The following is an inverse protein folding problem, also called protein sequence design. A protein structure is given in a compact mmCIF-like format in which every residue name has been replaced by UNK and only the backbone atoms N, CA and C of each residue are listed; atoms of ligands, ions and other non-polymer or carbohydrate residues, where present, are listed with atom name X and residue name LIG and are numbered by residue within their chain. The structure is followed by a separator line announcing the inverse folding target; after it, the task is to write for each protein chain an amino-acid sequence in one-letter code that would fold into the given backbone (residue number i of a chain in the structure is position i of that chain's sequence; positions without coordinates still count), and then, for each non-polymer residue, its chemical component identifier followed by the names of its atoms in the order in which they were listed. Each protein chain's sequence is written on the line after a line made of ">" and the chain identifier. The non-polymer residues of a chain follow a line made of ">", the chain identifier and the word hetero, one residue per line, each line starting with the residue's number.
data_IF_066251770330
#
_entry.id   IF_066251770330
#
_cell.length_a   1.000
_cell.length_b   1.000
_cell.length_c   1.000
_cell.angle_alpha   90.00
_cell.angle_beta   90.00
_cell.angle_gamma   90.00
#
_symmetry.space_group_name_H-M   'P 1'
#
loop_
_entity.id
_entity.type
_entity.pdbx_description
1 polymer ?
#
# COMPACT_ATOMS: atom_id res chain seq x y z
N UNK A 1 27.40 44.18 13.76
CA UNK A 1 26.64 43.56 14.53
C UNK A 1 25.31 43.20 13.77
N UNK A 2 25.06 43.87 12.35
CA UNK A 2 24.57 43.24 11.11
C UNK A 2 24.78 41.62 10.68
N UNK A 3 26.01 41.99 10.56
CA UNK A 3 26.60 40.66 9.56
C UNK A 3 26.30 39.18 10.47
N UNK A 4 26.53 38.94 12.04
CA UNK A 4 26.07 38.27 12.86
C UNK A 4 24.57 37.80 12.98
N UNK A 5 23.67 38.80 12.69
CA UNK A 5 22.25 38.82 12.66
C UNK A 5 21.76 37.77 11.84
N UNK A 6 22.53 38.16 10.99
CA UNK A 6 22.16 37.73 9.18
C UNK A 6 22.46 35.94 9.16
N UNK A 7 23.74 35.66 9.78
CA UNK A 7 23.71 34.26 10.06
C UNK A 7 23.22 33.42 11.45
N UNK A 8 22.43 34.08 12.15
CA UNK A 8 21.60 33.42 12.86
C UNK A 8 20.16 33.11 12.19
N UNK A 9 19.90 34.07 11.45
CA UNK A 9 18.84 33.94 10.83
C UNK A 9 18.59 32.79 9.83
N UNK A 10 20.05 32.58 9.29
CA UNK A 10 20.20 31.44 8.05
C UNK A 10 20.31 30.28 8.52
N UNK A 11 21.27 30.26 10.08
CA UNK A 11 21.26 28.87 10.68
C UNK A 11 19.53 28.46 10.94
N UNK A 12 18.69 29.32 11.76
CA UNK A 12 17.42 28.74 12.32
C UNK A 12 16.54 28.61 11.11
N UNK A 13 16.51 29.40 9.87
CA UNK A 13 15.69 28.49 8.56
C UNK A 13 16.30 27.38 7.94
N UNK A 14 17.54 27.15 7.61
CA UNK A 14 17.76 26.06 8.15
C UNK A 14 17.57 24.77 8.94
N UNK A 15 17.26 24.70 10.30
CA UNK A 15 17.07 24.19 10.94
C UNK A 15 15.22 23.75 10.75
N UNK A 16 14.35 25.05 10.26
CA UNK A 16 12.97 24.21 10.19
C UNK A 16 12.77 23.60 8.75
N UNK A 17 13.57 23.26 7.76
CA UNK A 17 12.99 22.40 7.03
C UNK A 17 12.94 21.01 6.80
N UNK A 18 13.45 20.47 8.13
CA UNK A 18 13.74 19.18 8.13
C UNK A 18 12.91 17.98 8.82
N UNK A 19 11.39 18.78 9.25
CA UNK A 19 9.95 17.58 9.30
C UNK A 19 9.35 17.15 8.08
N UNK A 20 10.49 16.06 7.21
CA UNK A 20 9.52 15.64 6.65
C UNK A 20 8.65 14.27 6.95
N UNK A 21 7.38 14.90 7.09
CA UNK A 21 6.45 13.33 7.70
C UNK A 21 6.49 12.37 7.07
N UNK A 22 6.95 11.74 8.06
CA UNK A 22 6.97 9.87 7.62
C UNK A 22 5.29 9.31 7.93
N UNK A 23 5.26 8.49 7.17
CA UNK A 23 3.90 8.29 7.06
C UNK A 23 4.07 6.24 7.18
N UNK A 24 3.12 6.05 8.14
CA UNK A 24 3.38 4.33 8.32
C UNK A 24 2.99 3.66 7.36
N UNK A 25 3.24 2.60 6.77
CA UNK A 25 2.25 1.60 5.91
C UNK A 25 2.07 0.53 6.18
N UNK A 26 1.24 0.23 6.57
CA UNK A 26 0.85 -1.01 7.99
C UNK A 26 0.13 -2.24 6.82
N UNK A 27 0.70 -3.65 6.64
CA UNK A 27 0.15 -4.72 6.00
C UNK A 27 -0.16 -5.67 6.58
N UNK A 28 -1.07 -6.55 6.57
CA UNK A 28 -1.56 -7.63 6.94
C UNK A 28 -0.53 -8.69 6.07
N UNK A 29 0.01 -9.32 6.13
CA UNK A 29 1.35 -10.54 5.42
C UNK A 29 0.41 -11.84 5.35
N UNK A 30 0.60 -12.34 4.99
CA UNK A 30 0.40 -13.97 4.67
C UNK A 30 1.72 -14.41 3.17
N UNK A 31 2.20 -15.40 3.36
CA UNK A 31 2.91 -16.06 2.42
C UNK A 31 3.78 -17.56 3.07
N UNK A 32 3.54 -18.10 1.39
CA UNK A 32 3.39 -19.76 1.42
C UNK A 32 5.05 -20.18 0.74
N UNK A 33 5.89 -20.86 1.09
CA UNK A 33 6.86 -21.29 -0.08
C UNK A 33 6.74 -22.94 0.33
N UNK A 34 7.14 -23.65 -0.82
CA UNK A 34 6.83 -24.97 -1.24
C UNK A 34 7.83 -24.77 -2.36
N UNK A 35 9.49 -25.00 -2.58
CA UNK A 35 10.76 -24.81 -2.91
C UNK A 35 10.43 -26.68 -3.23
N UNK A 36 10.49 -26.74 -5.16
CA UNK A 36 10.75 -28.23 -5.38
C UNK A 36 12.09 -28.40 -5.64
N UNK A 37 13.35 -27.32 -5.21
CA UNK A 37 14.42 -27.56 -4.94
C UNK A 37 15.29 -26.62 -4.09
N UNK A 38 16.68 -26.50 -3.85
CA UNK A 38 16.95 -25.36 -3.15
C UNK A 38 16.07 -24.24 -3.55
N UNK A 39 16.15 -23.39 -2.44
CA UNK A 39 15.59 -22.12 -2.64
C UNK A 39 16.19 -21.13 -3.46
N UNK A 40 15.62 -20.10 -4.16
CA UNK A 40 16.13 -19.35 -4.81
C UNK A 40 17.52 -18.55 -4.27
N UNK A 41 18.94 -18.45 -4.66
CA UNK A 41 20.05 -17.70 -4.82
C UNK A 41 19.90 -16.51 -4.95
N UNK A 42 20.76 -15.27 -4.53
CA UNK A 42 20.79 -13.99 -4.79
C UNK A 42 21.46 -14.15 -6.51
N UNK A 43 20.70 -13.20 -7.08
CA UNK A 43 20.72 -13.57 -8.61
C UNK A 43 20.02 -14.25 -9.50
N UNK A 44 19.42 -15.04 -8.83
CA UNK A 44 18.11 -15.80 -9.21
C UNK A 44 17.18 -15.30 -10.46
N UNK A 45 17.33 -15.69 -11.80
CA UNK A 45 17.02 -15.22 -12.68
C UNK A 45 14.62 -15.22 -12.63
N UNK A 46 14.18 -14.10 -13.13
CA UNK A 46 13.24 -14.15 -13.20
C UNK A 46 12.52 -13.33 -14.41
N UNK A 47 10.71 -13.91 -15.14
CA UNK A 47 10.20 -12.95 -15.38
C UNK A 47 8.81 -12.59 -15.19
N UNK A 48 7.85 -11.86 -15.80
CA UNK A 48 6.72 -11.57 -15.76
C UNK A 48 6.09 -12.45 -16.35
N UNK A 49 4.81 -12.95 -15.70
CA UNK A 49 4.21 -13.38 -16.83
C UNK A 49 2.45 -12.75 -16.64
N UNK A 50 1.59 -12.58 -17.51
CA UNK A 50 0.48 -11.45 -17.33
C UNK A 50 -0.78 -12.91 -17.97
N UNK A 51 -1.61 -12.33 -17.13
CA UNK A 51 -2.77 -13.14 -17.74
C UNK A 51 -3.26 -12.23 -18.70
N UNK A 52 -4.29 -13.21 -19.84
CA UNK A 52 -5.01 -12.41 -20.63
C UNK A 52 -5.32 -11.18 -20.81
N UNK A 53 -5.94 -10.94 -19.37
CA UNK A 53 -6.43 -9.56 -18.92
C UNK A 53 -5.52 -9.00 -18.48
N UNK A 54 -4.44 -8.66 -18.22
CA UNK A 54 -3.50 -7.99 -18.23
C UNK A 54 -2.61 -7.48 -19.32
N UNK A 55 -2.53 -8.55 -20.74
CA UNK A 55 -2.29 -8.72 -21.45
C UNK A 55 -2.60 -7.13 -22.45
N UNK A 56 -3.91 -6.84 -21.73
CA UNK A 56 -4.48 -5.59 -22.80
C UNK A 56 -3.96 -4.59 -22.38
N UNK A 57 -3.15 -3.94 -23.19
CA UNK A 57 -2.35 -2.42 -23.04
C UNK A 57 -2.54 -1.87 -21.85
N UNK A 58 -2.04 -2.11 -20.19
CA UNK A 58 -2.18 -1.72 -19.41
C UNK A 58 -0.91 -1.01 -19.22
N UNK A 59 -0.56 0.06 -19.28
CA UNK A 59 -0.01 1.21 -17.90
C UNK A 59 0.21 0.93 -16.91
N UNK A 60 -0.72 1.04 -16.21
CA UNK A 60 -0.89 0.22 -14.82
C UNK A 60 -0.08 -0.69 -14.69
N UNK A 61 -0.34 -1.73 -15.50
CA UNK A 61 0.14 -3.12 -15.04
C UNK A 61 2.13 -2.88 -15.53
N UNK A 62 2.21 -2.36 -16.25
CA UNK A 62 3.47 -2.02 -16.58
C UNK A 62 4.22 -1.34 -15.06
N UNK A 63 3.29 -0.86 -14.86
CA UNK A 63 3.85 0.48 -13.50
C UNK A 63 4.04 -0.68 -12.66
N UNK A 64 2.92 -1.61 -12.05
CA UNK A 64 3.06 -2.29 -10.71
C UNK A 64 4.25 -3.18 -11.27
N UNK A 65 4.68 -3.59 -12.55
CA UNK A 65 5.83 -4.59 -12.39
C UNK A 65 6.81 -3.72 -12.53
N UNK A 66 7.28 -2.53 -13.08
CA UNK A 66 8.73 -1.74 -12.51
C UNK A 66 8.70 -1.51 -10.84
N UNK A 67 7.69 -1.07 -10.29
CA UNK A 67 7.82 -0.90 -8.73
C UNK A 67 8.48 -2.40 -8.44
N UNK A 68 7.52 -3.42 -8.81
CA UNK A 68 7.90 -5.10 -8.19
C UNK A 68 8.58 -5.40 -8.39
N UNK A 69 9.84 -5.24 -9.52
CA UNK A 69 11.26 -5.09 -9.92
C UNK A 69 11.78 -4.39 -9.09
N UNK A 70 11.83 -3.78 -8.65
CA UNK A 70 12.77 -2.82 -7.69
C UNK A 70 12.55 -3.62 -6.01
N UNK A 71 11.28 -3.90 -5.33
CA UNK A 71 11.36 -4.70 -4.62
C UNK A 71 11.91 -6.05 -4.68
N UNK A 72 11.85 -6.75 -5.83
CA UNK A 72 12.23 -8.06 -6.28
C UNK A 72 13.61 -8.28 -6.27
N UNK A 73 14.46 -6.95 -6.49
CA UNK A 73 15.99 -6.65 -6.80
C UNK A 73 16.61 -6.70 -4.99
N UNK A 74 15.83 -5.88 -4.41
CA UNK A 74 16.00 -6.13 -2.94
C UNK A 74 16.09 -7.30 -2.00
N UNK A 75 15.60 -8.28 -2.70
CA UNK A 75 15.08 -9.45 -2.21
C UNK A 75 16.43 -10.63 -3.23
N UNK A 76 17.15 -9.91 -3.89
CA UNK A 76 18.08 -11.13 -4.79
C UNK A 76 17.70 -11.56 -5.91
N UNK A 77 16.59 -11.23 -6.38
CA UNK A 77 16.02 -11.53 -7.87
C UNK A 77 16.32 -10.51 -8.77
N UNK A 78 16.62 -11.58 -9.76
CA UNK A 78 17.47 -10.13 -11.22
C UNK A 78 15.80 -10.93 -12.11
N UNK A 79 15.50 -9.70 -12.81
CA UNK A 79 14.53 -9.88 -14.04
C UNK A 79 15.37 -9.95 -15.08
N UNK A 80 15.10 -11.28 -16.11
CA UNK A 80 16.04 -11.48 -16.91
C UNK A 80 14.78 -12.41 -17.87
N UNK A 81 13.77 -11.46 -18.88
CA UNK A 81 13.14 -13.26 -19.97
C UNK A 81 13.89 -13.64 -20.44
N UNK A 82 14.71 -13.84 -20.77
CA UNK A 82 15.11 -15.07 -21.88
C UNK A 82 15.97 -15.96 -21.07
N UNK A 83 16.36 -15.85 -19.67
CA UNK A 83 17.36 -16.95 -19.16
C UNK A 83 16.14 -17.41 -17.74
N UNK A 84 14.70 -16.99 -17.58
CA UNK A 84 14.17 -16.69 -16.23
C UNK A 84 14.23 -18.50 -15.79
N UNK A 85 14.39 -18.53 -14.57
CA UNK A 85 14.14 -19.95 -13.87
C UNK A 85 12.60 -19.96 -12.89
N UNK A 86 12.10 -18.38 -12.78
CA UNK A 86 10.73 -18.72 -12.49
C UNK A 86 9.90 -17.77 -13.45
N UNK A 87 8.49 -18.10 -13.41
CA UNK A 87 7.69 -16.49 -13.86
C UNK A 87 7.22 -15.73 -12.52
N UNK A 88 7.05 -14.66 -12.37
CA UNK A 88 6.13 -13.95 -11.44
C UNK A 88 4.82 -13.26 -12.09
N UNK A 89 3.86 -13.52 -11.43
CA UNK A 89 2.54 -12.62 -11.66
C UNK A 89 2.58 -11.97 -10.00
N UNK A 90 1.77 -10.40 -10.41
CA UNK A 90 1.49 -9.87 -9.53
C UNK A 90 -0.01 -8.94 -10.13
N UNK A 91 -0.94 -9.17 -8.78
CA UNK A 91 -2.34 -8.56 -8.80
C UNK A 91 -2.00 -7.50 -8.14
N UNK A 92 -2.92 -6.52 -8.12
CA UNK A 92 -3.41 -5.65 -7.19
C UNK A 92 -4.70 -5.16 -7.33
N UNK A 93 -5.11 -5.32 -6.09
CA UNK A 93 -6.82 -5.48 -6.48
C UNK A 93 -7.18 -3.81 -5.33
N UNK A 94 -7.90 -3.39 -5.83
CA UNK A 94 -8.26 -1.99 -4.94
C UNK A 94 -9.67 -1.67 -4.73
N UNK A 95 -9.99 -2.10 -3.15
CA UNK A 95 -11.36 -2.08 -2.88
C UNK A 95 -11.88 -0.80 -2.40
N UNK A 96 -12.97 0.25 -2.71
CA UNK A 96 -13.51 1.06 -1.86
C UNK A 96 -14.89 0.74 -0.97
N UNK A 97 -14.05 0.81 0.57
CA UNK A 97 -15.02 0.62 1.37
C UNK A 97 -15.45 1.96 2.15
N UNK A 98 -16.96 2.51 1.94
CA UNK A 98 -17.63 3.70 2.36
C UNK A 98 -17.68 3.10 3.56
N UNK A 99 -17.44 3.75 4.31
CA UNK A 99 -17.66 3.86 6.22
C UNK A 99 -19.07 4.74 5.78
N UNK A 100 -20.32 4.27 6.05
CA UNK A 100 -21.47 4.74 6.51
C UNK A 100 -21.12 4.93 8.03
N UNK A 101 -21.00 6.65 8.91
CA UNK A 101 -21.22 6.55 10.12
C UNK A 101 -22.55 5.64 10.11
N UNK A 102 -22.37 4.54 11.16
CA UNK A 102 -23.23 3.76 11.82
C UNK A 102 -24.53 4.31 12.53
N UNK A 103 -25.64 4.50 12.59
CA UNK A 103 -26.80 5.38 13.29
C UNK A 103 -26.63 5.16 14.49
N UNK A 104 -25.15 5.62 15.35
CA UNK A 104 -25.12 5.50 16.79
C UNK A 104 -26.02 6.46 17.28
N UNK A 105 -27.18 6.00 18.29
CA UNK A 105 -27.63 7.24 18.83
C UNK A 105 -27.46 8.31 19.40
N UNK A 106 -26.53 9.02 18.82
CA UNK A 106 -26.13 10.27 19.20
C UNK A 106 -26.95 11.65 18.48
N UNK A 107 -27.11 12.15 18.79
CA UNK A 107 -27.78 13.19 18.17
C UNK A 107 -27.40 13.87 16.94
N UNK A 108 -27.95 13.47 15.46
CA UNK A 108 -27.15 13.18 14.58
C UNK A 108 -27.75 12.71 13.22
N UNK A 109 -28.91 12.12 13.46
CA UNK A 109 -30.06 11.76 12.24
C UNK A 109 -30.57 13.12 12.04
N UNK A 110 -31.05 13.03 10.95
CA UNK A 110 -32.17 13.66 9.59
C UNK A 110 -33.38 14.25 11.20
N UNK A 111 -32.91 15.28 11.79
CA UNK A 111 -33.61 15.60 12.48
C UNK A 111 -34.19 17.10 12.53
N UNK A 112 -34.69 17.31 12.84
CA UNK A 112 -35.79 18.29 13.05
C UNK A 112 -35.62 18.95 14.88
N UNK A 113 -34.54 20.24 14.90
CA UNK A 113 -34.14 20.73 16.27
C UNK A 113 -35.24 21.98 16.29
N UNK A 114 -35.71 21.95 17.05
CA UNK A 114 -36.42 23.10 18.09
C UNK A 114 -35.97 23.84 18.93
N UNK A 115 -35.39 24.64 18.70
CA UNK A 115 -34.82 25.93 19.88
C UNK A 115 -35.53 26.74 20.10
N UNK A 116 -36.34 26.86 21.53
CA UNK A 116 -36.65 27.78 22.02
C UNK A 116 -35.93 28.86 23.10
N UNK A 117 -35.65 29.77 22.44
CA UNK A 117 -34.77 30.98 23.94
C UNK A 117 -36.16 32.48 23.59
N UNK A 118 -35.64 32.74 24.56
CA UNK A 118 -36.58 34.30 25.08
C UNK A 118 -36.81 35.35 23.60
N UNK A 119 -35.92 34.92 22.04
CA UNK A 119 -36.17 35.86 21.45
C UNK A 119 -36.64 35.11 20.42
N UNK A 120 -37.18 33.81 20.29
CA UNK A 120 -37.73 33.72 18.82
C UNK A 120 -37.46 31.88 18.40
N UNK A 121 -38.43 31.31 18.21
CA UNK A 121 -38.49 29.52 17.85
C UNK A 121 -38.10 29.52 16.73
N UNK A 122 -36.90 28.50 16.73
CA UNK A 122 -35.80 28.57 15.63
C UNK A 122 -35.90 26.94 14.93
N UNK A 123 -36.85 26.25 14.19
CA UNK A 123 -36.43 25.39 13.11
C UNK A 123 -35.44 25.17 12.79
N UNK A 124 -34.31 24.31 13.00
CA UNK A 124 -33.40 23.60 11.79
C UNK A 124 -33.59 22.69 11.45
N UNK A 125 -33.44 22.30 9.86
CA UNK A 125 -33.24 20.92 9.75
C UNK A 125 -31.86 20.66 9.33
N UNK A 126 -31.48 19.42 10.42
CA UNK A 126 -30.27 19.33 9.85
C UNK A 126 -30.32 17.95 9.24
N UNK A 127 -29.54 17.94 8.29
CA UNK A 127 -28.97 16.72 7.19
C UNK A 127 -27.64 16.33 7.43
N UNK A 128 -27.30 15.15 8.19
CA UNK A 128 -26.02 14.52 8.01
C UNK A 128 -25.43 14.44 6.45
N UNK A 129 -24.83 15.93 6.25
CA UNK A 129 -23.54 15.51 5.10
C UNK A 129 -22.40 15.49 5.04
N UNK A 130 -22.50 13.93 5.91
CA UNK A 130 -21.37 13.13 6.40
C UNK A 130 -20.58 12.69 4.45
N UNK A 131 -19.88 13.41 4.57
CA UNK A 131 -18.98 12.93 3.01
C UNK A 131 -18.14 11.84 3.94
N UNK A 132 -18.57 10.51 3.91
CA UNK A 132 -18.03 9.54 4.19
C UNK A 132 -16.96 9.34 3.49
N UNK A 133 -15.48 9.40 4.82
CA UNK A 133 -14.38 9.61 4.54
C UNK A 133 -14.01 8.46 3.88
N UNK A 134 -13.84 8.24 2.17
CA UNK A 134 -13.56 6.90 1.39
C UNK A 134 -12.24 6.05 2.45
N UNK A 135 -12.67 4.86 2.21
CA UNK A 135 -11.75 3.93 2.69
C UNK A 135 -11.20 2.86 1.62
N UNK A 136 -9.59 2.96 1.34
CA UNK A 136 -9.09 1.98 0.16
C UNK A 136 -8.88 0.77 0.71
N UNK A 137 -9.42 -0.28 0.76
CA UNK A 137 -8.37 -1.60 1.34
C UNK A 137 -7.98 -2.35 -0.39
N UNK A 138 -6.58 -2.58 0.12
CA UNK A 138 -5.62 -2.69 -1.50
C UNK A 138 -4.86 -4.15 -1.26
N UNK A 139 -5.08 -4.82 -1.87
CA UNK A 139 -4.40 -6.52 -1.66
C UNK A 139 -3.54 -6.46 -2.89
N UNK A 140 -2.32 -6.41 -2.63
CA UNK A 140 -0.88 -7.22 -3.51
C UNK A 140 -0.78 -8.35 -3.12
N UNK A 141 -0.98 -9.22 -4.35
CA UNK A 141 -0.53 -10.46 -4.50
C UNK A 141 0.47 -11.10 -5.36
N UNK A 142 1.36 -11.65 -5.17
CA UNK A 142 3.24 -12.15 -5.81
C UNK A 142 2.84 -13.28 -5.20
N UNK A 143 2.66 -14.02 -7.11
CA UNK A 143 2.48 -15.51 -7.31
C UNK A 143 4.19 -15.94 -7.89
N UNK A 144 4.86 -16.88 -7.87
CA UNK A 144 5.90 -17.13 -8.48
C UNK A 144 6.15 -18.84 -8.75
N UNK A 145 6.07 -18.85 -9.92
CA UNK A 145 5.95 -20.30 -10.51
C UNK A 145 7.42 -20.52 -11.18
N UNK A 146 7.95 -21.68 -10.96
CA UNK A 146 8.97 -22.20 -11.20
C UNK A 146 8.50 -23.06 -12.89
N UNK A 147 9.45 -22.50 -13.84
CA UNK A 147 8.77 -23.39 -15.22
C UNK A 147 9.55 -24.19 -15.68
N UNK A 148 10.44 -24.89 -15.47
CA UNK A 148 10.55 -26.43 -15.46
C UNK A 148 9.54 -27.04 -14.70
N UNK A 149 9.06 -27.43 -13.72
CA UNK A 149 8.07 -27.99 -13.12
C UNK A 149 6.53 -27.37 -13.36
N UNK A 150 6.75 -26.12 -13.45
CA UNK A 150 5.14 -25.23 -14.03
C UNK A 150 4.62 -25.56 -12.17
N UNK A 151 4.99 -25.48 -11.45
CA UNK A 151 4.64 -25.83 -9.76
C UNK A 151 5.05 -24.03 -9.54
N UNK A 152 3.47 -23.44 -8.83
CA UNK A 152 3.76 -22.71 -7.49
C UNK A 152 4.25 -23.49 -6.84
N UNK A 153 5.63 -22.25 -6.34
CA UNK A 153 6.69 -21.94 -5.36
C UNK A 153 6.85 -21.36 -4.50
N UNK A 154 6.48 -20.53 -4.50
CA UNK A 154 6.17 -19.43 -3.18
C UNK A 154 4.50 -18.53 -3.83
N UNK A 155 3.67 -17.80 -2.83
CA UNK A 155 2.91 -17.37 -2.62
C UNK A 155 2.73 -16.06 -1.59
N UNK A 156 2.88 -14.60 -1.91
CA UNK A 156 2.71 -14.36 -0.76
C UNK A 156 1.12 -13.00 -0.81
N UNK A 157 0.52 -12.48 0.07
CA UNK A 157 -0.34 -11.57 -0.01
C UNK A 157 -0.11 -10.79 1.07
N UNK A 158 -0.06 -9.27 0.44
CA UNK A 158 -0.26 -8.34 1.58
C UNK A 158 -1.64 -7.34 1.76
N UNK A 159 -1.71 -6.92 2.78
CA UNK A 159 -3.27 -6.23 2.55
C UNK A 159 -2.93 -4.93 3.30
N UNK A 160 -3.23 -3.91 2.84
CA UNK A 160 -3.07 -2.61 3.30
C UNK A 160 -5.00 -1.84 3.32
N UNK A 161 -5.04 -1.55 4.42
CA UNK A 161 -6.70 -0.72 4.76
C UNK A 161 -5.92 1.14 5.16
N UNK A 162 -6.53 1.99 3.97
CA UNK A 162 -5.72 3.54 4.34
C UNK A 162 -7.05 4.17 3.22
N UNK A 163 -6.94 5.74 3.51
CA UNK A 163 -7.26 6.72 3.56
C UNK A 163 -6.79 7.05 1.88
N UNK A 164 -5.81 6.97 1.67
CA UNK A 164 -5.03 7.25 0.48
C UNK A 164 -5.59 6.98 -0.54
N UNK A 165 -6.33 8.02 -1.32
CA UNK A 165 -6.69 7.38 -2.98
C UNK A 165 -5.76 6.63 -4.39
N UNK A 166 -4.37 7.02 -4.35
CA UNK A 166 -3.59 7.17 -4.84
C UNK A 166 -2.45 5.34 -3.97
N UNK A 167 -3.24 4.65 -4.84
CA UNK A 167 -2.64 3.03 -4.51
C UNK A 167 -1.06 3.05 -4.82
N UNK A 168 -0.67 3.68 -5.96
CA UNK A 168 0.76 3.72 -6.22
C UNK A 168 1.54 4.70 -5.17
N UNK A 169 1.01 5.62 -4.41
CA UNK A 169 1.84 5.72 -2.96
C UNK A 169 2.17 4.83 -1.91
N UNK A 170 1.50 3.57 -1.81
CA UNK A 170 1.33 2.75 -0.83
C UNK A 170 2.18 1.53 -1.09
N UNK A 171 2.18 1.04 -2.47
CA UNK A 171 2.45 -0.17 -3.29
C UNK A 171 3.87 -0.46 -3.25
N UNK A 172 5.09 0.22 -3.04
CA UNK A 172 6.30 -0.46 -2.82
C UNK A 172 6.12 -0.65 -1.82
N UNK A 173 6.02 -0.01 -0.76
CA UNK A 173 5.72 -0.15 0.83
C UNK A 173 5.12 -1.60 1.32
N UNK A 174 4.12 -1.88 0.71
CA UNK A 174 3.25 -3.65 0.55
C UNK A 174 3.81 -4.47 -0.50
N UNK A 175 4.59 -4.08 -1.37
CA UNK A 175 5.50 -5.07 -2.46
C UNK A 175 6.65 -5.51 -1.00
N UNK A 176 7.01 -4.71 -0.56
CA UNK A 176 8.06 -5.07 0.39
C UNK A 176 8.25 -5.59 1.41
N UNK A 177 6.92 -5.87 2.36
CA UNK A 177 6.14 -5.77 2.88
C UNK A 177 5.71 -7.61 2.62
N UNK A 178 5.05 -7.88 1.59
CA UNK A 178 5.14 -9.03 0.84
C UNK A 178 5.85 -9.88 0.58
N UNK A 179 7.02 -9.07 0.57
CA UNK A 179 8.48 -10.13 -0.11
C UNK A 179 9.69 -9.97 1.31
N UNK A 180 9.23 -10.13 2.79
CA UNK A 180 10.02 -9.55 3.49
C UNK A 180 9.95 -11.23 3.98
N UNK A 181 10.89 -12.07 4.25
CA UNK A 181 10.93 -13.16 4.64
C UNK A 181 11.67 -14.13 3.15
N UNK A 182 11.29 -13.37 1.97
CA UNK A 182 11.66 -13.91 0.90
C UNK A 182 13.19 -14.86 1.10
N UNK A 183 13.60 -16.35 0.62
CA UNK A 183 12.80 -16.72 0.01
C UNK A 183 11.65 -17.91 1.18
N UNK A 184 12.17 -17.67 2.28
CA UNK A 184 11.84 -18.78 3.49
C UNK A 184 11.11 -17.79 4.05
N UNK A 185 9.57 -17.22 4.38
CA UNK A 185 9.02 -16.58 5.17
C UNK A 185 8.00 -17.37 5.95
N UNK A 186 8.48 -16.76 7.38
CA UNK A 186 7.81 -17.55 8.60
C UNK A 186 6.48 -17.91 8.36
N UNK A 187 6.00 -18.60 8.95
CA UNK A 187 4.73 -19.20 8.77
C UNK A 187 3.31 -18.17 9.58
N UNK A 188 2.04 -18.03 8.79
CA UNK A 188 1.19 -17.45 9.60
C UNK A 188 1.35 -16.22 9.27
N UNK A 189 0.03 -15.05 9.56
CA UNK A 189 -0.68 -14.24 9.23
C UNK A 189 0.72 -13.28 10.04
N UNK A 190 1.20 -11.92 9.73
CA UNK A 190 2.44 -11.13 9.91
C UNK A 190 1.59 -9.83 9.79
N UNK A 191 1.89 -8.86 10.84
CA UNK A 191 1.57 -7.56 10.20
C UNK A 191 2.86 -6.95 10.18
N UNK A 192 3.27 -5.90 9.08
CA UNK A 192 4.47 -5.22 8.91
C UNK A 192 4.45 -3.99 8.49
N UNK A 193 5.16 -2.87 9.27
CA UNK A 193 5.37 -1.71 9.04
C UNK A 193 6.34 -1.38 8.36
N UNK A 194 5.77 -0.34 7.24
CA UNK A 194 7.06 0.60 6.34
C UNK A 194 6.82 1.44 6.72
N UNK A 195 7.80 2.53 6.83
CA UNK A 195 7.97 4.12 7.11
C UNK A 195 7.82 4.64 5.81
N UNK A 196 7.09 5.18 5.05
CA UNK A 196 7.56 6.07 4.03
C UNK A 196 7.33 7.70 3.90
N UNK A 197 8.28 8.33 3.30
CA UNK A 197 8.03 9.96 2.87
C UNK A 197 6.74 10.32 2.47
N UNK A 198 5.91 11.23 3.16
CA UNK A 198 5.24 11.71 2.97
C UNK A 198 4.92 12.36 1.51
#
# INVERSE_FOLDING_TARGET
>A
MMRAQTAIILIVTLFLTACSGMRVVDSDVTAFSAWTAAPPMPGTRYRFERLPSQQSANTQQDRIEALATTSLSKVGMALSPLDARYSVQIFLVTEIVQRYPEPGFGFGGPGVSIGGGSRGTSIGLSFPIGFGDSYYKRTVSILMRELSSQKVVFETRAMHDGPQGDAFAVLPAMLDSALLGFPQPPAGRRRINVEIPR
#
